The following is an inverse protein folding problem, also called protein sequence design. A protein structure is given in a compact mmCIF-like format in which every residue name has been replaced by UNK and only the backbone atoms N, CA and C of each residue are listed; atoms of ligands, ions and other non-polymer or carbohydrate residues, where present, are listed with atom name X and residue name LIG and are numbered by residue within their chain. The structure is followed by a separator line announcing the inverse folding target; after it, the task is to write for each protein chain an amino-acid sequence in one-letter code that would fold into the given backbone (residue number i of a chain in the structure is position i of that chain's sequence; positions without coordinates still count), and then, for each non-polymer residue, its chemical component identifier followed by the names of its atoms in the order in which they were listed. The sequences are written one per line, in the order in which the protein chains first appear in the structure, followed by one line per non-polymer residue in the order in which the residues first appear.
data_IF_247092327593
#
_entry.id   IF_247092327593
#
_cell.length_a   1.000
_cell.length_b   1.000
_cell.length_c   1.000
_cell.angle_alpha   90.00
_cell.angle_beta   90.00
_cell.angle_gamma   90.00
#
_symmetry.space_group_name_H-M   'P 1'
#
loop_
_entity.id
_entity.type
_entity.pdbx_description
1 polymer ?
#
# COMPACT_ATOMS: atom_id res chain seq x y z
N UNK A 1 -34.73 -50.96 -52.57
CA UNK A 1 -33.48 -50.47 -52.95
C UNK A 1 -33.60 -49.89 -51.69
N UNK A 2 -32.00 -49.52 -51.02
CA UNK A 2 -31.15 -48.76 -49.84
C UNK A 2 -31.63 -47.53 -49.56
N UNK A 3 -31.99 -47.44 -47.79
CA UNK A 3 -31.75 -47.66 -46.55
C UNK A 3 -30.16 -46.78 -46.94
N UNK A 4 -29.82 -45.57 -46.22
CA UNK A 4 -29.01 -44.98 -46.19
C UNK A 4 -28.53 -45.21 -44.75
N UNK A 5 -27.31 -45.73 -44.35
CA UNK A 5 -26.52 -45.61 -42.87
C UNK A 5 -25.77 -44.26 -42.71
N UNK A 6 -26.92 -43.81 -41.12
CA UNK A 6 -26.06 -42.88 -40.34
C UNK A 6 -24.60 -43.52 -39.24
N UNK A 7 -24.17 -43.56 -39.03
CA UNK A 7 -23.21 -43.89 -38.24
C UNK A 7 -23.51 -44.16 -36.68
N UNK A 8 -23.55 -45.01 -35.58
CA UNK A 8 -23.98 -44.54 -34.31
C UNK A 8 -23.02 -43.88 -33.41
N UNK A 9 -23.44 -43.37 -32.70
CA UNK A 9 -22.48 -42.78 -31.33
C UNK A 9 -22.29 -43.98 -30.51
N UNK A 10 -20.96 -44.53 -30.09
CA UNK A 10 -20.50 -45.21 -28.68
C UNK A 10 -20.72 -44.99 -27.70
N UNK A 11 -21.30 -45.37 -26.69
CA UNK A 11 -21.80 -44.46 -25.44
C UNK A 11 -20.53 -45.12 -24.41
N UNK A 12 -21.14 -43.96 -23.30
CA UNK A 12 -19.28 -44.54 -22.07
C UNK A 12 -19.04 -45.76 -21.63
N UNK A 13 -17.93 -46.00 -21.23
CA UNK A 13 -17.44 -46.81 -20.48
C UNK A 13 -16.02 -46.37 -20.34
N UNK A 14 -15.44 -45.42 -19.71
CA UNK A 14 -13.83 -45.27 -19.55
C UNK A 14 -13.81 -45.03 -18.54
N UNK A 15 -12.71 -45.93 -17.65
CA UNK A 15 -12.65 -45.52 -15.92
C UNK A 15 -12.05 -44.15 -15.66
N UNK A 16 -12.53 -43.99 -14.38
CA UNK A 16 -12.23 -42.66 -13.67
C UNK A 16 -10.47 -42.43 -13.20
N UNK A 17 -9.95 -43.84 -13.49
CA UNK A 17 -8.59 -43.80 -12.61
C UNK A 17 -7.55 -42.58 -13.29
N UNK A 18 -8.22 -42.44 -14.91
CA UNK A 18 -7.31 -41.75 -15.33
C UNK A 18 -7.34 -40.28 -15.46
N UNK A 19 -8.21 -39.83 -14.88
CA UNK A 19 -8.26 -37.81 -14.84
C UNK A 19 -8.09 -37.45 -13.26
N UNK A 20 -7.50 -38.22 -12.32
CA UNK A 20 -6.53 -37.82 -11.25
C UNK A 20 -5.47 -37.65 -11.73
N UNK A 21 -4.81 -38.28 -12.26
CA UNK A 21 -3.52 -37.99 -13.21
C UNK A 21 -2.99 -37.03 -13.99
N UNK A 22 -3.93 -36.38 -14.81
CA UNK A 22 -3.78 -35.13 -16.04
C UNK A 22 -3.40 -33.99 -14.75
N UNK A 23 -4.26 -34.13 -13.97
CA UNK A 23 -4.21 -32.75 -12.83
C UNK A 23 -2.57 -32.63 -11.76
N UNK A 24 -2.25 -33.85 -11.81
CA UNK A 24 -0.86 -34.18 -11.17
C UNK A 24 0.16 -33.58 -12.41
N UNK A 25 -0.18 -34.06 -13.52
CA UNK A 25 1.25 -34.35 -14.16
C UNK A 25 1.64 -32.32 -14.35
N UNK A 26 0.41 -31.58 -14.47
CA UNK A 26 0.97 -30.64 -14.92
C UNK A 26 0.93 -29.77 -13.45
N UNK A 27 0.94 -30.29 -12.46
CA UNK A 27 1.53 -29.70 -11.24
C UNK A 27 2.99 -29.87 -10.68
N UNK A 28 3.38 -30.98 -10.91
CA UNK A 28 5.05 -31.31 -11.14
C UNK A 28 5.45 -30.31 -12.06
N UNK A 29 5.36 -30.69 -13.40
CA UNK A 29 5.90 -29.58 -14.57
C UNK A 29 5.94 -27.87 -14.23
N UNK A 30 4.73 -27.60 -13.53
CA UNK A 30 5.01 -25.98 -13.03
C UNK A 30 5.88 -26.02 -11.70
N UNK A 31 5.80 -26.70 -10.76
CA UNK A 31 6.95 -26.56 -9.82
C UNK A 31 8.29 -26.96 -10.11
N UNK A 32 8.42 -27.55 -11.20
CA UNK A 32 10.01 -27.98 -11.50
C UNK A 32 10.52 -26.47 -12.25
N UNK A 33 9.24 -25.80 -13.11
CA UNK A 33 9.78 -24.64 -14.33
C UNK A 33 10.02 -23.73 -13.12
N UNK A 34 9.44 -23.33 -12.01
CA UNK A 34 9.50 -22.73 -11.09
C UNK A 34 10.71 -22.43 -10.37
N UNK A 35 11.18 -23.74 -9.93
CA UNK A 35 12.22 -23.56 -9.48
C UNK A 35 13.70 -23.61 -10.23
N UNK A 36 13.65 -24.16 -11.97
CA UNK A 36 14.50 -23.72 -12.99
C UNK A 36 14.51 -21.98 -12.78
N UNK A 37 13.49 -21.51 -12.51
CA UNK A 37 13.41 -20.09 -13.05
C UNK A 37 14.10 -19.13 -11.91
N UNK A 38 14.16 -19.59 -10.65
CA UNK A 38 14.46 -19.34 -9.34
C UNK A 38 15.99 -19.77 -9.33
N UNK A 39 16.31 -20.90 -10.10
CA UNK A 39 17.61 -20.56 -10.18
C UNK A 39 18.60 -20.08 -11.10
N UNK A 40 17.74 -19.61 -12.16
CA UNK A 40 18.11 -18.68 -13.22
C UNK A 40 18.60 -17.30 -12.70
N UNK A 41 17.43 -17.22 -11.74
CA UNK A 41 17.31 -15.41 -11.56
C UNK A 41 17.61 -15.62 -10.31
N UNK A 42 18.34 -16.44 -9.01
CA UNK A 42 19.48 -16.52 -8.01
C UNK A 42 20.96 -15.90 -8.93
N UNK A 43 21.23 -16.74 -10.31
CA UNK A 43 22.15 -15.98 -10.91
C UNK A 43 22.72 -14.45 -11.38
N UNK A 44 21.23 -14.04 -11.46
CA UNK A 44 21.25 -12.83 -12.14
C UNK A 44 21.28 -11.72 -11.16
N UNK A 45 22.39 -10.90 -9.85
CA UNK A 45 22.14 -9.76 -9.26
C UNK A 45 21.23 -8.65 -9.66
N UNK A 46 20.92 -8.34 -10.78
CA UNK A 46 19.94 -7.40 -10.91
C UNK A 46 18.67 -7.84 -10.67
N UNK A 47 18.21 -8.95 -10.78
CA UNK A 47 16.99 -9.73 -10.88
C UNK A 47 16.68 -10.03 -9.27
N UNK A 48 17.70 -10.12 -8.62
CA UNK A 48 17.73 -10.23 -7.23
C UNK A 48 17.67 -8.98 -6.46
N UNK A 49 17.77 -7.68 -7.04
CA UNK A 49 17.63 -6.38 -6.13
C UNK A 49 16.05 -6.25 -6.64
N UNK A 50 15.56 -6.66 -8.01
CA UNK A 50 14.03 -6.49 -7.86
C UNK A 50 13.42 -7.22 -6.88
N UNK A 51 13.29 -8.48 -7.17
CA UNK A 51 12.72 -9.54 -6.08
C UNK A 51 12.71 -9.04 -4.77
N UNK A 52 13.91 -8.39 -4.10
CA UNK A 52 13.84 -7.99 -2.57
C UNK A 52 13.00 -6.82 -2.50
N UNK A 53 13.16 -5.77 -4.05
CA UNK A 53 12.32 -4.52 -3.26
C UNK A 53 10.75 -5.11 -3.51
N UNK A 54 10.47 -5.87 -4.50
CA UNK A 54 9.10 -6.09 -4.72
C UNK A 54 8.77 -7.05 -3.03
N UNK A 55 9.19 -7.62 -2.57
CA UNK A 55 9.20 -8.24 -0.95
C UNK A 55 9.02 -7.17 -0.11
N UNK A 56 9.91 -6.37 -0.22
CA UNK A 56 9.67 -4.72 0.46
C UNK A 56 8.74 -4.11 0.16
N UNK A 57 8.26 -4.33 -0.99
CA UNK A 57 6.86 -3.58 -1.17
C UNK A 57 5.83 -4.05 -0.64
N UNK A 58 5.69 -5.59 -0.57
CA UNK A 58 4.47 -6.22 -0.07
C UNK A 58 4.73 -6.48 1.83
N UNK A 59 5.33 -5.74 2.14
CA UNK A 59 5.57 -5.53 3.75
C UNK A 59 6.07 -4.20 3.64
N UNK A 60 5.69 -3.41 2.95
CA UNK A 60 5.88 -2.14 2.46
C UNK A 60 5.80 -1.40 4.28
N UNK A 61 6.74 -0.36 4.59
CA UNK A 61 6.86 0.42 6.23
C UNK A 61 6.88 1.63 5.62
N UNK A 62 6.49 2.74 6.95
CA UNK A 62 6.80 3.65 6.76
C UNK A 62 6.92 4.43 7.51
N UNK A 63 8.26 5.47 7.96
CA UNK A 63 8.53 5.78 8.96
C UNK A 63 8.27 7.93 8.96
N UNK A 64 8.05 8.21 9.63
CA UNK A 64 7.94 10.24 9.76
C UNK A 64 8.57 10.26 10.96
N UNK A 65 10.10 10.74 10.92
CA UNK A 65 10.74 11.57 11.78
C UNK A 65 10.51 13.12 12.00
N UNK A 66 10.14 13.81 13.28
CA UNK A 66 10.38 15.50 13.20
C UNK A 66 11.81 15.37 13.36
N UNK A 67 12.11 16.40 12.94
CA UNK A 67 14.11 16.37 13.06
C UNK A 67 14.02 18.19 13.56
N UNK A 68 12.82 18.84 13.27
CA UNK A 68 12.83 20.58 13.87
C UNK A 68 11.52 20.79 13.90
N UNK A 69 10.55 21.21 14.91
CA UNK A 69 11.22 21.68 16.20
C UNK A 69 11.71 20.02 16.99
N UNK A 70 12.09 20.13 18.13
CA UNK A 70 12.63 19.40 18.86
C UNK A 70 11.20 18.80 19.88
N UNK A 71 11.02 17.45 19.38
CA UNK A 71 9.62 17.02 20.32
C UNK A 71 10.26 15.98 21.11
N UNK A 72 9.78 15.93 22.87
CA UNK A 72 10.31 15.12 23.51
C UNK A 72 9.43 13.70 22.98
N UNK A 73 10.47 12.52 22.98
CA UNK A 73 10.38 11.23 22.73
C UNK A 73 9.42 10.27 23.71
N UNK A 74 8.66 9.51 23.60
CA UNK A 74 7.73 8.94 24.18
C UNK A 74 7.73 8.14 24.95
N UNK A 75 8.25 7.03 25.87
CA UNK A 75 9.13 5.80 25.84
C UNK A 75 8.28 5.76 27.44
N UNK A 76 7.59 4.15 27.37
CA UNK A 76 7.31 3.44 25.92
C UNK A 76 6.68 3.85 24.73
N UNK A 77 6.73 3.76 23.55
CA UNK A 77 6.11 3.61 22.72
C UNK A 77 4.67 3.71 22.62
N UNK A 78 3.60 4.61 22.39
CA UNK A 78 2.44 4.15 22.22
C UNK A 78 1.64 3.73 20.94
N UNK A 79 0.65 2.90 21.12
CA UNK A 79 0.18 2.55 20.31
C UNK A 79 -1.34 2.80 19.39
N UNK A 80 -0.71 3.30 18.63
CA UNK A 80 -2.59 4.24 17.82
C UNK A 80 -3.34 3.20 17.30
N UNK A 81 -3.99 2.96 17.12
CA UNK A 81 -5.15 1.82 17.04
C UNK A 81 -6.19 2.66 15.86
N UNK A 82 -6.78 1.76 15.01
CA UNK A 82 -7.81 2.71 14.16
C UNK A 82 -8.74 2.87 15.45
N UNK A 83 -9.37 4.16 15.01
CA UNK A 83 -10.04 4.73 15.69
C UNK A 83 -11.76 3.90 14.86
N UNK A 84 -13.46 4.45 15.58
CA UNK A 84 -14.04 4.15 15.25
C UNK A 84 -14.80 5.51 14.74
N UNK A 85 -15.09 5.62 13.47
CA UNK A 85 -15.45 6.52 12.73
C UNK A 85 -16.88 7.29 12.80
N UNK A 86 -16.57 8.30 14.18
CA UNK A 86 -17.90 9.42 14.57
C UNK A 86 -19.37 8.98 14.36
N UNK A 87 -20.74 8.39 14.68
CA UNK A 87 -21.47 8.03 13.90
C UNK A 87 -21.77 7.23 13.03
N UNK A 88 -20.85 6.08 13.14
CA UNK A 88 -20.70 4.61 12.53
C UNK A 88 -20.12 3.88 13.56
N UNK A 89 -20.32 2.66 12.91
CA UNK A 89 -19.60 1.45 14.12
C UNK A 89 -18.70 0.67 13.28
N UNK A 90 -18.01 1.68 12.28
CA UNK A 90 -17.05 1.01 11.35
C UNK A 90 -15.63 1.66 11.75
N UNK A 91 -14.54 1.21 11.86
CA UNK A 91 -13.28 1.41 12.15
C UNK A 91 -12.97 2.39 10.87
N UNK A 92 -11.38 3.56 11.26
CA UNK A 92 -10.71 4.07 10.59
C UNK A 92 -10.23 2.79 9.57
N UNK A 93 -9.96 2.90 8.13
CA UNK A 93 -9.12 2.06 7.32
C UNK A 93 -7.72 2.17 6.98
N UNK A 94 -6.98 2.10 8.58
CA UNK A 94 -5.54 2.21 8.58
C UNK A 94 -5.20 1.33 9.22
N UNK A 95 -3.58 1.18 9.28
CA UNK A 95 -3.04 0.00 9.71
C UNK A 95 -2.85 0.64 11.10
N UNK A 96 -2.16 0.30 12.42
CA UNK A 96 -1.98 0.77 13.31
C UNK A 96 -0.49 1.83 13.59
N UNK A 97 -0.38 2.77 14.08
CA UNK A 97 0.92 3.71 14.30
C UNK A 97 1.31 3.22 15.45
N UNK A 98 2.24 3.91 15.30
CA UNK A 98 3.67 3.27 16.40
C UNK A 98 3.82 4.53 16.65
N UNK A 99 3.56 5.74 17.78
CA UNK A 99 4.10 6.76 17.88
C UNK A 99 4.90 7.06 19.19
N UNK A 100 6.36 7.39 19.67
CA UNK A 100 7.73 7.86 20.12
C UNK A 100 7.88 8.97 20.32
N UNK A 101 6.76 10.29 20.13
CA UNK A 101 6.96 11.73 19.96
C UNK A 101 7.51 11.72 19.06
N UNK A 102 9.00 12.28 18.71
CA UNK A 102 9.48 12.40 17.71
C UNK A 102 9.82 11.73 16.67
N UNK A 103 8.95 10.41 16.26
CA UNK A 103 8.67 9.11 15.48
C UNK A 103 7.56 8.30 15.30
N UNK A 104 6.92 8.44 14.13
CA UNK A 104 5.84 7.84 13.78
C UNK A 104 6.28 7.22 12.80
N UNK A 105 5.86 5.65 13.01
CA UNK A 105 6.01 4.46 12.46
C UNK A 105 4.90 3.31 12.61
N UNK A 106 5.22 2.98 11.03
CA UNK A 106 3.86 1.75 10.25
C UNK A 106 4.21 1.11 9.90
N UNK A 107 3.60 -0.21 9.71
CA UNK A 107 3.91 -1.47 8.16
C UNK A 107 2.43 -1.69 7.89
N UNK A 108 2.52 -2.82 6.88
CA UNK A 108 1.85 -3.71 6.17
C UNK A 108 1.59 -4.72 7.31
N UNK A 109 2.42 -4.65 8.44
CA UNK A 109 2.72 -6.34 8.97
C UNK A 109 1.68 -7.16 9.38
N UNK A 110 0.53 -6.40 9.55
CA UNK A 110 -0.95 -6.70 10.17
C UNK A 110 -1.47 -7.82 8.84
N UNK A 111 -0.92 -7.50 7.60
CA UNK A 111 -1.46 -8.64 6.22
C UNK A 111 -0.33 -8.66 5.42
N UNK A 112 0.95 -8.76 5.52
CA UNK A 112 1.71 -8.62 5.25
C UNK A 112 1.96 -9.76 3.89
N UNK A 113 1.40 -10.57 4.18
CA UNK A 113 1.20 -12.14 3.67
C UNK A 113 -0.11 -11.87 2.52
N UNK A 114 -1.15 -11.29 2.40
CA UNK A 114 -2.16 -11.09 1.71
C UNK A 114 -2.53 -9.92 0.95
N UNK A 115 -2.40 -9.04 1.24
CA UNK A 115 -2.18 -7.72 0.81
C UNK A 115 -1.72 -7.22 -0.83
N UNK A 116 -0.61 -8.43 -0.67
CA UNK A 116 0.26 -8.11 -2.03
C UNK A 116 0.77 -6.50 -2.33
N UNK A 117 0.38 -6.09 -3.48
CA UNK A 117 1.17 -4.95 -4.05
C UNK A 117 -0.15 -3.68 -3.96
N UNK A 118 -0.94 -4.17 -3.09
CA UNK A 118 -1.65 -2.76 -2.24
C UNK A 118 -1.41 -2.36 -1.69
N UNK A 119 -1.46 -0.71 -1.81
CA UNK A 119 -0.89 0.43 -0.69
C UNK A 119 -2.06 1.18 -0.49
N UNK A 120 -3.15 0.98 -0.36
CA UNK A 120 -4.50 1.90 -0.25
C UNK A 120 -4.40 1.72 0.87
N UNK A 121 -4.78 1.02 2.12
CA UNK A 121 -4.67 1.09 3.74
C UNK A 121 -3.33 1.86 3.79
N UNK A 122 -1.83 1.60 3.68
CA UNK A 122 -1.09 2.21 3.91
C UNK A 122 -1.13 3.77 3.46
N UNK A 123 -1.59 4.02 2.84
CA UNK A 123 -1.81 5.57 2.09
C UNK A 123 -2.62 6.17 3.29
N UNK A 124 -4.02 5.57 3.55
CA UNK A 124 -4.95 5.53 4.09
C UNK A 124 -3.97 6.39 5.83
N UNK A 125 -2.91 5.27 6.18
CA UNK A 125 -2.33 4.83 7.54
C UNK A 125 -1.63 6.55 7.25
N UNK A 126 -0.62 6.58 6.21
CA UNK A 126 0.30 8.16 6.02
C UNK A 126 -0.60 8.81 6.05
N UNK A 127 -2.04 9.23 5.60
CA UNK A 127 -2.49 10.49 5.81
C UNK A 127 -2.87 10.71 7.29
N UNK A 128 -3.30 9.61 7.92
CA UNK A 128 -2.99 9.89 9.67
C UNK A 128 -2.66 9.94 10.27
N UNK A 129 -0.86 9.65 10.16
CA UNK A 129 0.46 10.26 10.61
C UNK A 129 0.85 11.56 10.58
N UNK A 130 -0.08 12.15 8.80
CA UNK A 130 0.40 13.46 8.69
C UNK A 130 -0.67 14.31 9.66
N UNK A 131 -2.08 13.83 9.55
CA UNK A 131 -2.83 14.39 10.44
C UNK A 131 -2.19 14.85 12.19
N UNK A 132 -1.68 13.56 12.80
CA UNK A 132 -1.22 13.78 13.82
C UNK A 132 -0.15 14.77 13.81
N UNK A 133 0.88 14.52 12.71
CA UNK A 133 2.05 15.47 12.52
C UNK A 133 1.30 17.03 12.93
N UNK A 134 0.48 17.26 12.22
CA UNK A 134 0.00 18.69 12.50
C UNK A 134 -0.89 19.11 13.36
N UNK A 135 -1.87 18.36 14.23
CA UNK A 135 -2.24 18.34 15.41
C UNK A 135 -1.14 18.14 17.06
N UNK A 136 -0.18 17.36 16.67
CA UNK A 136 1.15 17.98 17.56
C UNK A 136 1.80 18.99 17.22
N UNK A 137 2.03 19.37 16.20
CA UNK A 137 2.47 21.27 15.84
C UNK A 137 1.73 22.57 16.56
N UNK A 138 0.46 21.78 16.04
CA UNK A 138 -1.06 22.78 16.79
C UNK A 138 -0.76 22.92 18.47
N UNK A 139 -1.07 21.61 19.15
CA UNK A 139 -0.31 22.01 20.47
C UNK A 139 0.82 22.14 21.26
N UNK A 140 1.87 22.28 20.51
CA UNK A 140 3.24 22.52 20.50
C UNK A 140 3.02 24.12 20.49
N UNK A 141 1.89 24.75 19.81
CA UNK A 141 1.87 26.48 19.30
C UNK A 141 2.92 26.98 18.62
N UNK A 142 3.13 26.09 17.70
CA UNK A 142 4.30 26.23 16.29
C UNK A 142 3.35 26.71 15.03
N UNK A 143 3.61 28.07 15.07
CA UNK A 143 2.98 28.61 13.90
C UNK A 143 3.12 28.16 12.36
N UNK A 144 2.31 28.53 11.21
CA UNK A 144 2.11 28.01 9.85
C UNK A 144 3.55 28.39 8.96
N UNK A 145 4.16 29.23 9.36
CA UNK A 145 5.28 30.16 9.09
C UNK A 145 6.58 29.23 9.08
N UNK A 146 6.64 28.53 10.63
CA UNK A 146 7.66 28.26 11.10
C UNK A 146 8.32 26.89 10.53
N UNK A 147 9.39 26.67 9.77
CA UNK A 147 10.01 25.81 9.20
C UNK A 147 9.96 24.91 10.35
N UNK A 148 9.83 23.51 9.45
CA UNK A 148 8.92 22.03 10.14
C UNK A 148 10.04 21.09 9.56
N UNK A 149 11.44 20.81 9.67
CA UNK A 149 11.78 19.90 8.88
C UNK A 149 11.67 18.21 9.46
N UNK A 150 11.15 17.71 8.81
CA UNK A 150 11.13 16.21 8.68
C UNK A 150 12.11 15.49 7.85
N UNK A 151 11.94 13.83 8.19
CA UNK A 151 12.91 13.24 7.10
C UNK A 151 11.86 11.57 7.40
N UNK A 152 11.78 11.15 5.78
CA UNK A 152 11.55 9.61 5.93
C UNK A 152 12.04 8.12 6.06
N UNK A 153 11.73 7.37 6.43
CA UNK A 153 12.23 6.30 6.26
C UNK A 153 11.13 5.00 5.75
N UNK A 154 11.91 4.23 5.27
CA UNK A 154 10.70 2.91 4.95
C UNK A 154 11.08 2.81 3.44
N UNK A 155 10.00 2.13 3.02
CA UNK A 155 9.78 2.06 1.51
C UNK A 155 9.89 2.76 0.39
N UNK A 156 10.24 3.22 -0.68
CA UNK A 156 10.22 4.39 -1.64
C UNK A 156 8.76 4.93 -2.00
N UNK A 157 7.33 3.97 -1.98
CA UNK A 157 6.27 4.31 -2.71
C UNK A 157 5.77 4.90 -1.53
N UNK A 158 6.25 4.47 -0.24
CA UNK A 158 4.88 5.15 1.12
C UNK A 158 5.27 6.69 1.07
N UNK A 159 6.96 6.68 1.23
CA UNK A 159 7.78 8.25 1.05
C UNK A 159 7.67 8.99 0.03
N UNK A 160 7.05 8.80 -1.42
CA UNK A 160 6.83 9.36 -3.05
C UNK A 160 5.03 9.45 -2.39
N UNK A 161 3.95 9.39 -1.34
CA UNK A 161 2.54 9.26 -1.12
C UNK A 161 2.90 10.64 0.21
N UNK A 162 3.57 10.02 1.48
CA UNK A 162 3.71 11.24 2.36
C UNK A 162 4.38 12.71 1.60
N UNK A 163 5.11 12.83 0.70
CA UNK A 163 5.35 13.74 0.13
C UNK A 163 5.01 14.37 -0.61
N UNK A 164 4.24 14.05 -1.28
CA UNK A 164 2.77 14.73 -2.23
C UNK A 164 1.71 15.39 -1.17
N UNK A 165 1.71 14.30 0.37
CA UNK A 165 1.07 14.91 1.01
C UNK A 165 1.47 16.39 1.83
N UNK A 166 2.49 16.23 2.17
CA UNK A 166 3.45 17.09 2.75
C UNK A 166 3.26 18.53 2.16
N UNK A 167 3.50 18.27 0.72
CA UNK A 167 3.93 19.79 0.19
C UNK A 167 2.18 20.27 -0.15
N UNK A 168 1.41 19.60 0.41
CA UNK A 168 -0.52 20.65 0.00
C UNK A 168 -0.89 20.57 1.72
N UNK A 169 0.35 20.60 2.54
CA UNK A 169 0.02 21.13 3.98
C UNK A 169 -0.04 22.74 4.24
N UNK A 170 -0.89 23.36 4.58
CA UNK A 170 -0.75 24.64 4.80
C UNK A 170 0.65 25.11 5.94
N UNK A 171 1.01 24.27 6.44
CA UNK A 171 2.20 24.50 7.51
C UNK A 171 3.19 24.58 6.69
N UNK A 172 4.40 25.27 6.83
CA UNK A 172 6.13 25.54 5.93
C UNK A 172 6.69 23.76 6.51
N UNK A 173 6.36 22.85 5.97
CA UNK A 173 7.18 21.81 6.50
C UNK A 173 7.84 21.33 5.10
N UNK A 174 9.31 20.58 5.93
CA UNK A 174 10.62 20.74 4.59
C UNK A 174 10.75 18.78 5.04
N UNK A 175 10.79 18.50 3.82
CA UNK A 175 11.53 16.54 3.79
C UNK A 175 12.82 17.09 3.35
N UNK A 176 13.42 16.67 4.61
CA UNK A 176 15.37 16.87 4.37
C UNK A 176 16.22 15.61 3.85
N UNK A 177 15.25 14.25 3.69
CA UNK A 177 15.95 13.57 3.38
C UNK A 177 15.54 12.49 1.46
N UNK A 178 14.58 13.29 1.45
CA UNK A 178 14.12 12.48 -0.13
C UNK A 178 13.64 13.31 -1.04
N UNK A 179 14.40 13.28 -2.34
CA UNK A 179 14.16 13.82 -3.34
C UNK A 179 13.17 13.42 -4.43
N UNK A 180 11.85 13.88 -4.89
CA UNK A 180 10.85 13.00 -5.64
C UNK A 180 11.75 13.04 -7.24
N UNK A 181 12.64 13.45 -7.47
CA UNK A 181 13.41 13.35 -8.78
C UNK A 181 12.28 13.41 -10.41
N UNK A 182 12.04 12.86 -11.33
CA UNK A 182 11.52 12.31 -12.20
C UNK A 182 10.67 12.22 -11.96
N UNK A 183 10.20 11.22 -10.85
CA UNK A 183 9.08 11.03 -10.52
C UNK A 183 8.25 12.30 -10.06
N UNK A 184 8.65 13.53 -9.58
CA UNK A 184 8.05 14.31 -9.11
C UNK A 184 7.09 14.99 -10.06
N UNK A 185 8.34 15.20 -11.00
CA UNK A 185 8.17 15.88 -12.23
C UNK A 185 6.86 15.28 -13.14
N UNK A 186 6.99 14.11 -13.32
CA UNK A 186 6.02 13.21 -14.08
C UNK A 186 5.08 13.54 -13.16
N UNK A 187 5.08 12.97 -11.89
CA UNK A 187 3.62 13.24 -10.89
C UNK A 187 2.68 14.83 -11.20
N UNK A 188 3.80 15.32 -11.57
CA UNK A 188 3.33 17.02 -11.53
C UNK A 188 2.57 17.11 -13.05
N UNK A 189 3.15 16.50 -13.88
CA UNK A 189 2.59 16.66 -15.60
C UNK A 189 1.11 15.59 -15.05
N UNK A 190 1.30 14.57 -14.81
CA UNK A 190 0.02 13.55 -14.81
C UNK A 190 -0.85 14.70 -13.74
N UNK A 191 -1.07 15.04 -12.89
CA UNK A 191 -1.85 16.16 -12.28
C UNK A 191 -2.60 16.91 -12.71
N UNK A 192 -1.69 17.38 -13.62
CA UNK A 192 -2.23 18.67 -14.32
C UNK A 192 -2.85 18.27 -15.89
N UNK A 193 -2.79 17.25 -16.55
CA UNK A 193 -3.33 16.38 -17.49
C UNK A 193 -4.93 15.82 -16.77
N UNK A 194 -4.81 15.35 -15.75
CA UNK A 194 -6.13 14.77 -15.27
C UNK A 194 -7.05 15.90 -14.36
N UNK A 195 -6.70 17.07 -14.17
CA UNK A 195 -7.03 17.58 -13.31
C UNK A 195 -8.42 18.85 -14.20
N UNK A 196 -8.47 18.49 -15.15
CA UNK A 196 -9.74 18.64 -15.97
C UNK A 196 -10.64 18.14 -15.87
N UNK A 197 -10.52 17.12 -15.46
CA UNK A 197 -11.24 15.53 -15.59
C UNK A 197 -11.72 15.10 -14.07
N UNK A 198 -10.69 15.29 -13.14
CA UNK A 198 -10.96 14.40 -12.02
C UNK A 198 -10.57 15.31 -10.72
N UNK A 199 -9.98 17.06 -11.11
CA UNK A 199 -9.70 17.55 -10.26
C UNK A 199 -8.45 17.84 -9.65
N UNK A 200 -8.14 18.79 -9.07
CA UNK A 200 -6.39 18.82 -8.55
C UNK A 200 -6.65 17.62 -6.91
N UNK A 201 -5.74 17.03 -6.37
CA UNK A 201 -5.51 16.86 -5.07
C UNK A 201 -5.72 17.87 -4.30
N UNK A 202 -6.89 17.32 -3.30
CA UNK A 202 -6.97 18.32 -1.93
C UNK A 202 -6.23 18.41 -1.00
N UNK A 203 -6.31 19.97 -0.45
CA UNK A 203 -5.54 20.47 0.89
C UNK A 203 -5.43 18.97 2.00
N UNK A 204 -3.53 18.59 2.72
CA UNK A 204 -3.72 18.05 3.53
C UNK A 204 -3.62 18.75 4.65
N UNK A 205 -3.99 18.38 6.38
CA UNK A 205 -4.72 16.70 6.42
C UNK A 205 -5.55 16.03 5.68
N UNK A 206 -5.68 15.08 4.95
CA UNK A 206 -7.27 14.56 4.29
C UNK A 206 -7.52 13.47 5.21
N UNK A 207 -8.92 13.96 5.26
CA UNK A 207 -9.72 12.61 6.09
C UNK A 207 -10.15 11.73 5.82
N UNK A 208 -9.47 10.97 4.49
CA UNK A 208 -10.29 10.06 3.58
C UNK A 208 -10.20 8.83 4.30
N UNK A 209 -9.21 8.55 5.44
CA UNK A 209 -9.40 7.62 6.53
C UNK A 209 -10.55 7.27 7.22
N UNK A 210 -11.45 8.30 7.30
CA UNK A 210 -12.57 8.44 8.34
C UNK A 210 -13.49 8.22 7.43
N UNK A 211 -13.58 7.70 6.06
CA UNK A 211 -14.94 6.98 5.22
C UNK A 211 -15.65 5.53 5.77
N UNK A 212 -16.95 5.48 5.97
CA UNK A 212 -17.20 4.12 5.79
C UNK A 212 -17.04 3.02 4.77
N UNK A 213 -16.76 2.14 4.82
CA UNK A 213 -16.49 1.36 4.03
C UNK A 213 -16.99 -0.06 3.59
N UNK A 214 -18.21 -0.32 4.39
CA UNK A 214 -18.80 -1.32 4.20
C UNK A 214 -20.60 -0.49 3.12
N UNK A 215 -20.02 -1.07 2.10
CA UNK A 215 -20.95 -0.70 0.93
C UNK A 215 -22.47 -1.51 1.45
N UNK A 216 -23.44 -0.67 1.76
CA UNK A 216 -24.84 -1.42 2.00
C UNK A 216 -24.82 -1.55 0.38
N UNK A 217 -24.99 -3.30 0.78
CA UNK A 217 -25.38 -4.48 -0.06
C UNK A 217 -26.77 -3.68 -0.37
N UNK A 218 -27.12 -3.39 -1.44
CA UNK A 218 -28.10 -2.95 -1.97
C UNK A 218 -29.16 -4.48 -2.06
N UNK A 219 -30.00 -3.93 -1.22
CA UNK A 219 -31.62 -5.37 -1.29
C UNK A 219 -31.74 -5.71 -2.89
N UNK A 220 -32.13 -6.68 -3.08
CA UNK A 220 -32.20 -7.11 -4.50
C UNK A 220 -33.86 -6.71 -4.71
#
# INVERSE_FOLDING_TARGET
MQMADEPGFPTTDENPEYLEDLDNIDNENSLDLRKLQMEEDLNDPITLVERVYQIWWRWADFELYIVSPTIEPISPPVMIKPEIIAGTHEYEFVYSILDEGSKLSTSKSEEMFSVGMSMYKLYMTIEKMIYILVERLKDEGIDKETEVQVSFGGHLLPQRKAFESIINLPYNVVVTNFDPGEWGERYLQIVKQNADKYGYPLEAPRDTYKQPRTSTVRPK
#
